data_IF_648917821996
#
_entry.id   IF_648917821996
#
_cell.length_a   1.000
_cell.length_b   1.000
_cell.length_c   1.000
_cell.angle_alpha   90.00
_cell.angle_beta   90.00
_cell.angle_gamma   90.00
#
_symmetry.space_group_name_H-M   'P 1'
#
loop_
_entity.id
_entity.type
_entity.pdbx_description
1 polymer ?
#
# COMPACT_ATOMS: atom_id res chain seq x y z
N UNK A 1 69.37 32.69 -21.96
CA UNK A 1 67.73 32.69 -22.44
C UNK A 1 66.58 31.54 -22.12
N UNK A 2 66.55 30.55 -21.10
CA UNK A 2 66.08 29.58 -21.29
C UNK A 2 64.43 29.65 -21.10
N UNK A 3 63.42 29.15 -22.13
CA UNK A 3 62.16 29.75 -22.56
C UNK A 3 61.46 28.27 -21.71
N UNK A 4 61.08 28.39 -20.80
CA UNK A 4 60.10 27.10 -20.38
C UNK A 4 58.62 27.28 -20.91
N UNK A 5 58.33 26.03 -21.47
CA UNK A 5 56.90 26.14 -21.93
C UNK A 5 55.88 25.42 -21.17
N UNK A 6 55.16 25.82 -20.76
CA UNK A 6 54.40 25.34 -19.60
C UNK A 6 53.09 24.53 -20.24
N UNK A 7 52.87 23.60 -20.40
CA UNK A 7 52.19 22.14 -20.73
C UNK A 7 50.82 22.94 -19.99
N UNK A 8 50.03 23.50 -20.40
CA UNK A 8 48.28 23.16 -19.97
C UNK A 8 47.43 21.74 -20.11
N UNK A 9 47.38 21.09 -19.08
CA UNK A 9 46.70 19.67 -19.62
C UNK A 9 45.09 20.29 -18.83
N UNK A 10 44.45 20.05 -20.25
CA UNK A 10 43.07 20.63 -20.15
C UNK A 10 42.55 19.21 -19.33
N UNK A 11 42.10 18.98 -18.55
CA UNK A 11 41.11 17.72 -17.27
C UNK A 11 39.43 17.92 -18.16
N UNK A 12 39.53 17.38 -19.51
CA UNK A 12 38.02 17.03 -19.66
C UNK A 12 37.26 16.48 -18.41
N UNK A 13 36.33 16.20 -17.74
CA UNK A 13 35.73 16.40 -16.64
C UNK A 13 34.23 15.35 -18.02
N UNK A 14 34.27 14.50 -18.12
CA UNK A 14 32.83 13.71 -18.80
C UNK A 14 31.98 13.41 -17.82
N UNK A 15 31.00 14.38 -17.41
CA UNK A 15 30.25 14.38 -16.35
C UNK A 15 28.94 13.00 -16.96
N UNK A 16 29.37 11.79 -16.66
CA UNK A 16 28.27 10.73 -16.99
C UNK A 16 27.24 11.04 -16.33
N UNK A 17 25.99 11.42 -17.14
CA UNK A 17 24.74 11.63 -16.58
C UNK A 17 23.84 10.36 -16.74
N UNK A 18 24.00 9.57 -16.08
CA UNK A 18 23.43 8.59 -15.23
C UNK A 18 21.57 8.97 -15.74
N UNK A 19 21.25 9.11 -17.12
CA UNK A 19 19.57 9.25 -16.85
C UNK A 19 18.94 7.57 -16.15
N UNK A 20 18.87 7.83 -15.08
CA UNK A 20 17.61 6.70 -14.26
C UNK A 20 16.48 6.62 -15.17
N UNK A 21 16.45 5.61 -15.61
CA UNK A 21 15.19 5.32 -16.64
C UNK A 21 14.46 5.17 -15.51
N UNK A 22 13.27 5.43 -14.83
CA UNK A 22 12.67 5.47 -13.50
C UNK A 22 11.46 4.11 -14.17
N UNK A 23 12.08 3.12 -14.19
CA UNK A 23 10.80 1.93 -14.45
C UNK A 23 9.72 1.91 -13.26
N UNK A 24 8.67 2.30 -13.69
CA UNK A 24 7.77 1.99 -12.25
C UNK A 24 8.01 0.35 -11.81
N UNK A 25 7.91 0.49 -10.39
CA UNK A 25 8.32 -0.82 -10.00
C UNK A 25 7.35 -1.54 -9.84
N UNK A 26 7.31 -2.45 -10.38
CA UNK A 26 5.71 -3.57 -10.86
C UNK A 26 5.26 -3.80 -8.96
N UNK A 27 3.60 -4.02 -9.39
CA UNK A 27 2.91 -3.92 -8.20
C UNK A 27 3.24 -5.34 -7.82
N UNK A 28 3.69 -6.12 -6.52
CA UNK A 28 3.84 -7.57 -5.71
C UNK A 28 3.32 -7.11 -4.75
N UNK A 29 3.18 -8.68 -4.21
CA UNK A 29 2.82 -8.55 -2.91
C UNK A 29 3.76 -8.49 -1.74
N UNK A 30 4.96 -8.39 -1.83
CA UNK A 30 6.09 -7.80 -1.22
C UNK A 30 5.92 -6.10 -0.98
N UNK A 31 5.68 -5.69 -2.38
CA UNK A 31 5.64 -3.91 -2.41
C UNK A 31 4.54 -3.56 -1.52
N UNK A 32 3.01 -4.00 -1.77
CA UNK A 32 1.83 -3.92 -0.81
C UNK A 32 2.19 -4.05 0.50
N UNK A 33 2.85 -4.74 0.84
CA UNK A 33 3.08 -5.47 2.31
C UNK A 33 4.12 -4.28 3.00
N UNK A 34 5.43 -3.53 2.03
CA UNK A 34 6.19 -2.97 2.74
C UNK A 34 5.44 -1.43 2.67
N UNK A 35 4.65 -1.45 1.73
CA UNK A 35 3.57 0.37 1.52
C UNK A 35 2.58 0.11 3.29
N UNK A 36 2.10 -1.40 3.39
CA UNK A 36 0.87 -0.90 4.05
C UNK A 36 2.05 -0.52 5.53
N UNK A 37 3.07 -1.41 5.91
CA UNK A 37 3.62 -1.29 6.81
C UNK A 37 4.19 -0.01 6.83
N UNK A 38 4.65 0.97 5.52
CA UNK A 38 5.51 2.39 5.89
C UNK A 38 3.95 3.30 6.35
N UNK A 39 3.12 3.03 5.78
CA UNK A 39 2.07 3.81 6.15
C UNK A 39 1.43 3.52 7.67
N UNK A 40 1.23 2.21 8.13
CA UNK A 40 1.10 2.20 9.18
C UNK A 40 1.85 3.28 10.21
N UNK A 41 3.46 2.56 9.93
CA UNK A 41 4.22 3.81 10.83
C UNK A 41 3.88 5.41 10.54
N UNK A 42 3.49 5.30 9.54
CA UNK A 42 3.69 7.08 9.32
C UNK A 42 2.04 7.25 10.30
N UNK A 43 1.12 6.45 10.17
CA UNK A 43 -0.36 6.45 11.31
C UNK A 43 -0.16 6.23 12.41
N UNK A 44 0.93 5.47 12.81
CA UNK A 44 1.14 5.69 14.17
C UNK A 44 2.18 6.80 15.11
N UNK A 45 2.77 7.30 14.07
CA UNK A 45 3.54 8.39 14.33
C UNK A 45 2.65 9.98 13.98
N UNK A 46 1.42 9.77 13.57
CA UNK A 46 1.31 11.41 13.03
C UNK A 46 -0.70 11.10 13.12
N UNK A 47 -1.26 9.78 13.57
CA UNK A 47 -2.68 9.57 13.32
C UNK A 47 -3.25 10.02 12.18
N UNK A 48 -4.20 10.66 12.18
CA UNK A 48 -5.15 11.11 10.79
C UNK A 48 -4.31 12.86 10.32
N UNK A 49 -3.01 13.13 10.68
CA UNK A 49 -2.57 14.09 9.72
C UNK A 49 -1.97 13.20 8.91
N UNK A 50 -1.00 12.28 8.81
CA UNK A 50 -0.83 11.27 7.89
C UNK A 50 -1.85 11.02 6.46
N UNK A 51 -3.00 11.33 6.66
CA UNK A 51 -4.27 10.79 5.85
C UNK A 51 -3.78 11.57 4.36
N UNK A 52 -2.82 13.22 4.90
CA UNK A 52 -3.19 13.38 3.99
C UNK A 52 -1.65 13.11 2.49
N UNK A 53 -1.07 12.37 2.97
CA UNK A 53 0.94 11.96 2.72
C UNK A 53 -0.17 10.66 1.79
N UNK A 54 -0.75 10.01 2.73
CA UNK A 54 -1.24 8.63 1.82
C UNK A 54 -2.22 8.61 1.13
N UNK A 55 -2.79 9.98 0.88
CA UNK A 55 -3.99 9.98 -0.16
C UNK A 55 -3.74 10.82 -1.66
N UNK A 56 -1.83 11.31 -1.31
CA UNK A 56 -1.33 12.19 -2.33
C UNK A 56 -1.21 11.34 -3.58
N UNK A 57 -2.11 11.28 -5.00
CA UNK A 57 -1.88 10.65 -6.17
C UNK A 57 -0.52 10.89 -6.66
N UNK A 58 0.39 11.29 -6.33
CA UNK A 58 1.62 11.42 -6.75
C UNK A 58 2.99 11.33 -5.72
N UNK A 59 2.47 10.88 -4.72
CA UNK A 59 3.11 10.52 -3.28
C UNK A 59 3.81 8.97 -3.29
N UNK A 60 4.27 8.44 -2.84
CA UNK A 60 4.97 7.16 -2.35
C UNK A 60 3.90 6.56 -2.46
N UNK A 61 2.87 6.86 -1.89
CA UNK A 61 1.47 5.18 -1.56
C UNK A 61 1.21 5.45 -2.65
N UNK A 62 0.77 5.72 -3.84
CA UNK A 62 0.38 5.85 -4.90
C UNK A 62 1.73 4.98 -5.91
N UNK A 63 1.58 3.41 -5.89
CA UNK A 63 2.40 2.99 -6.51
C UNK A 63 2.47 1.93 -7.76
N UNK A 64 3.02 1.18 -8.42
CA UNK A 64 2.83 0.00 -9.03
C UNK A 64 2.08 0.57 -10.41
N UNK A 65 2.36 2.03 -11.22
CA UNK A 65 1.50 2.46 -12.02
C UNK A 65 -0.07 2.77 -12.13
N UNK A 66 0.06 3.73 -10.26
CA UNK A 66 -1.16 3.90 -10.26
C UNK A 66 -2.05 2.71 -9.59
N UNK A 67 -1.62 1.32 -9.66
CA UNK A 67 -2.48 0.39 -8.99
C UNK A 67 -2.78 -0.12 -7.45
N UNK A 68 -1.19 0.09 -7.07
CA UNK A 68 -1.28 -0.16 -6.12
C UNK A 68 -1.55 1.23 -4.86
N UNK A 69 -2.25 1.42 -3.74
CA UNK A 69 -2.73 1.95 -3.02
C UNK A 69 -2.48 1.95 -1.66
N UNK A 70 -2.59 3.07 -0.49
CA UNK A 70 -3.28 2.81 0.97
C UNK A 70 -4.35 3.03 1.26
N UNK A 71 -5.51 2.58 2.07
CA UNK A 71 -6.62 2.79 2.71
C UNK A 71 -6.33 2.79 4.45
N UNK A 72 -7.11 3.64 5.42
CA UNK A 72 -7.09 3.56 6.09
C UNK A 72 -8.90 3.38 6.86
N UNK A 73 -9.36 2.26 7.61
CA UNK A 73 -9.91 2.73 8.59
C UNK A 73 -10.53 2.41 9.51
N UNK A 74 -11.35 2.13 10.69
CA UNK A 74 -11.29 1.99 11.95
C UNK A 74 -11.70 0.49 12.06
N UNK A 75 -11.72 0.23 13.60
CA UNK A 75 -12.40 -1.42 14.01
C UNK A 75 -14.16 -1.04 13.85
N UNK A 76 -14.47 0.06 14.18
CA UNK A 76 -16.19 0.03 13.60
C UNK A 76 -16.64 -0.15 12.56
N UNK A 77 -15.47 -0.14 11.15
CA UNK A 77 -15.72 -0.10 10.06
C UNK A 77 -16.09 0.83 9.17
N UNK A 78 -15.95 2.12 10.13
CA UNK A 78 -15.68 3.30 9.10
C UNK A 78 -14.49 3.63 8.73
N UNK A 79 -14.71 3.97 7.13
CA UNK A 79 -13.88 4.16 6.35
C UNK A 79 -12.98 5.51 6.39
N UNK A 80 -11.79 5.69 7.07
CA UNK A 80 -11.37 7.27 7.02
C UNK A 80 -10.76 7.76 6.22
N UNK A 81 -10.27 6.84 5.21
CA UNK A 81 -9.39 7.53 4.13
C UNK A 81 -8.93 6.42 3.00
N UNK A 82 -9.67 6.77 1.54
CA UNK A 82 -9.63 5.75 0.53
C UNK A 82 -9.35 6.71 -0.59
N UNK A 83 -7.85 6.74 -1.12
CA UNK A 83 -7.43 7.65 -1.84
C UNK A 83 -8.33 7.59 -3.55
N UNK A 84 -8.54 6.34 -3.49
CA UNK A 84 -9.24 6.03 -5.01
C UNK A 84 -10.78 6.16 -5.45
N UNK A 85 -11.53 5.84 -3.63
CA UNK A 85 -13.15 5.81 -3.84
C UNK A 85 -13.15 6.47 -2.86
N UNK A 86 -13.22 8.28 -2.63
CA UNK A 86 -13.51 9.03 -1.65
C UNK A 86 -14.76 9.44 -1.48
N UNK A 87 -15.67 8.79 -1.92
CA UNK A 87 -17.47 8.18 -2.17
C UNK A 87 -17.88 7.50 -0.65
N UNK A 88 -16.13 6.52 -0.20
CA UNK A 88 -16.47 5.66 0.85
C UNK A 88 -16.26 6.18 2.09
N UNK A 89 -15.44 7.42 2.17
CA UNK A 89 -14.94 7.82 3.51
C UNK A 89 -16.32 8.80 4.74
N UNK A 90 -15.99 8.19 5.70
CA UNK A 90 -17.24 8.54 6.80
C UNK A 90 -18.26 7.21 6.21
N UNK A 91 -18.18 6.47 5.92
CA UNK A 91 -19.55 5.37 5.79
C UNK A 91 -18.92 4.04 6.72
N UNK A 92 -19.72 3.53 7.29
CA UNK A 92 -19.55 2.42 7.78
C UNK A 92 -20.09 0.82 7.14
N UNK A 93 -19.04 0.15 6.66
CA UNK A 93 -18.33 -1.02 6.04
C UNK A 93 -18.68 -2.29 6.46
N UNK A 94 -18.80 -2.69 8.04
CA UNK A 94 -18.38 -3.94 8.54
C UNK A 94 -19.85 -4.78 7.87
N UNK A 95 -21.09 -4.12 7.03
CA UNK A 95 -21.91 -4.94 6.44
C UNK A 95 -21.83 -5.09 4.98
N UNK A 96 -20.28 -4.57 4.28
CA UNK A 96 -20.12 -4.49 2.60
C UNK A 96 -19.65 -5.77 2.62
N UNK A 97 -20.83 -6.57 1.28
CA UNK A 97 -20.04 -7.92 0.82
C UNK A 97 -19.58 -7.38 -0.23
N UNK A 98 -18.75 -8.70 -0.39
CA UNK A 98 -17.87 -8.79 -2.22
C UNK A 98 -19.13 -9.39 -2.94
N UNK A 99 -18.80 -9.34 -4.00
CA UNK A 99 -19.67 -10.11 -4.89
C UNK A 99 -19.39 -11.68 -5.14
N UNK A 100 -18.78 -11.95 -4.12
CA UNK A 100 -18.76 -13.89 -3.11
C UNK A 100 -19.31 -13.92 -2.03
N UNK A 101 -19.99 -12.53 -1.81
CA UNK A 101 -21.14 -12.75 -0.45
C UNK A 101 -19.38 -12.78 0.83
N UNK A 102 -18.29 -12.29 1.05
CA UNK A 102 -18.01 -12.23 2.31
C UNK A 102 -18.29 -10.55 2.49
N UNK A 103 -17.85 -10.30 3.56
CA UNK A 103 -17.93 -9.51 4.89
C UNK A 103 -16.50 -9.12 4.83
N UNK A 104 -16.00 -8.45 3.56
CA UNK A 104 -14.32 -7.81 3.85
C UNK A 104 -13.94 -6.85 5.00
N UNK A 105 -14.75 -5.84 5.20
CA UNK A 105 -13.99 -5.39 6.52
C UNK A 105 -14.01 -6.29 7.56
N UNK A 106 -15.14 -6.73 7.69
CA UNK A 106 -14.96 -7.66 9.09
C UNK A 106 -14.15 -8.61 9.46
N UNK A 107 -14.03 -9.38 8.45
CA UNK A 107 -12.99 -10.39 7.99
C UNK A 107 -11.35 -9.34 8.37
N UNK A 108 -11.55 -8.18 7.72
CA UNK A 108 -10.06 -7.55 7.60
C UNK A 108 -9.57 -6.87 9.39
N UNK A 109 -11.08 -6.67 10.30
CA UNK A 109 -11.17 -6.57 11.44
C UNK A 109 -10.90 -7.72 12.34
N UNK A 110 -11.69 -8.69 12.35
CA UNK A 110 -11.35 -10.20 12.86
C UNK A 110 -10.24 -10.28 12.59
N UNK A 111 -9.13 -10.47 11.76
CA UNK A 111 -8.32 -10.55 11.71
C UNK A 111 -7.00 -9.96 12.13
N UNK A 112 -7.14 -8.34 12.14
CA UNK A 112 -6.28 -7.35 13.01
C UNK A 112 -6.44 -7.84 14.37
N UNK A 113 -7.70 -7.93 14.80
CA UNK A 113 -7.67 -7.97 16.05
C UNK A 113 -7.17 -9.60 17.06
N UNK A 114 -7.19 -10.61 16.06
CA UNK A 114 -6.56 -11.58 16.03
C UNK A 114 -4.76 -11.68 16.34
N UNK A 115 -4.52 -11.40 15.26
CA UNK A 115 -3.32 -11.46 14.59
C UNK A 115 -2.04 -10.29 14.63
N UNK A 116 -3.25 -9.34 14.86
CA UNK A 116 -2.16 -7.18 15.01
C UNK A 116 -2.27 -7.29 13.11
N UNK A 117 -1.89 -8.23 12.38
CA UNK A 117 -1.63 -8.14 10.95
C UNK A 117 -1.65 -9.33 10.06
N UNK A 118 -1.87 -9.16 9.04
CA UNK A 118 -2.20 -10.29 7.63
C UNK A 118 -2.74 -10.00 6.61
N UNK A 119 -2.75 -10.88 6.10
CA UNK A 119 -3.89 -11.41 4.67
C UNK A 119 -5.21 -11.23 4.52
N UNK A 120 -6.29 -10.74 3.54
CA UNK A 120 -7.49 -10.99 3.50
C UNK A 120 -7.64 -11.39 1.81
N UNK A 121 -7.53 -12.29 1.53
CA UNK A 121 -8.70 -12.45 0.29
C UNK A 121 -10.00 -11.66 -0.11
N UNK A 122 -9.95 -11.23 -0.94
CA UNK A 122 -11.46 -10.77 -1.56
C UNK A 122 -11.95 -10.36 -3.18
N UNK A 123 -12.96 -9.83 -3.23
CA UNK A 123 -13.06 -9.68 -4.66
C UNK A 123 -13.34 -7.66 -4.61
N UNK A 124 -12.87 -6.76 -5.74
CA UNK A 124 -12.98 -5.60 -5.64
C UNK A 124 -12.42 -4.97 -7.12
N UNK A 125 -13.28 -4.00 -7.24
CA UNK A 125 -12.59 -3.12 -8.74
C UNK A 125 -11.35 -2.81 -8.60
N UNK A 126 -10.63 -3.10 -9.53
CA UNK A 126 -9.73 -2.56 -9.78
C UNK A 126 -9.95 -1.12 -9.76
N UNK A 127 -8.68 -0.06 -10.03
CA UNK A 127 -8.70 1.45 -9.96
C UNK A 127 -9.65 1.99 -11.69
N UNK A 128 -10.29 2.51 -11.31
CA UNK A 128 -10.89 2.82 -12.92
C UNK A 128 -12.30 1.93 -13.42
N UNK A 129 -11.67 0.47 -12.82
CA UNK A 129 -13.29 -0.78 -13.57
C UNK A 129 -14.30 -0.54 -12.51
N UNK A 130 -15.11 -1.20 -13.45
CA UNK A 130 -16.76 -1.44 -12.32
C UNK A 130 -16.66 -2.65 -12.39
N UNK A 131 -16.11 -3.68 -12.46
CA UNK A 131 -15.85 -5.06 -12.64
C UNK A 131 -14.99 -5.49 -11.35
N UNK A 132 -15.35 -6.39 -10.47
CA UNK A 132 -14.47 -7.12 -9.61
C UNK A 132 -13.78 -8.15 -9.79
N UNK A 133 -12.67 -7.71 -9.24
CA UNK A 133 -11.41 -8.83 -10.03
C UNK A 133 -10.85 -9.45 -8.62
N UNK A 134 -9.82 -10.64 -8.07
CA UNK A 134 -9.61 -10.99 -7.24
C UNK A 134 -8.48 -10.14 -6.50
N UNK A 135 -8.63 -9.98 -5.77
CA UNK A 135 -7.55 -9.20 -4.79
C UNK A 135 -7.24 -9.59 -3.27
N UNK A 136 -5.74 -9.68 -2.95
CA UNK A 136 -5.65 -10.14 -1.78
C UNK A 136 -5.05 -8.31 -1.28
N UNK A 137 -5.20 -8.41 0.23
CA UNK A 137 -4.64 -7.33 1.08
C UNK A 137 -3.99 -7.35 2.06
N UNK A 138 -2.67 -6.67 2.33
CA UNK A 138 -2.17 -7.00 3.60
C UNK A 138 -3.04 -5.74 4.58
N UNK A 139 -3.11 -6.07 6.01
CA UNK A 139 -3.88 -5.26 7.04
C UNK A 139 -3.40 -5.23 8.32
N UNK A 140 -3.14 -4.52 8.66
CA UNK A 140 -2.39 -3.89 9.81
C UNK A 140 -3.27 -3.26 10.84
N UNK A 141 -3.03 -3.78 12.30
CA UNK A 141 -3.84 -2.90 13.25
C UNK A 141 -3.17 -2.01 13.83
N UNK A 142 -2.83 -0.63 14.01
CA UNK A 142 -2.19 0.66 14.74
C UNK A 142 -2.93 1.56 15.37
N UNK A 143 -2.36 1.64 16.81
CA UNK A 143 -2.89 2.26 17.72
C UNK A 143 -2.42 3.57 17.70
N UNK A 144 -2.94 4.93 17.82
CA UNK A 144 -2.61 6.45 18.06
C UNK A 144 -3.61 7.65 19.04
N UNK A 145 -3.39 8.12 19.57
CA UNK A 145 -4.07 9.08 20.32
C UNK A 145 -4.95 7.69 20.89
N UNK A 146 -5.59 6.84 21.67
CA UNK A 146 -6.35 6.23 22.14
C UNK A 146 -7.06 5.61 20.92
N UNK A 147 -6.75 5.93 19.28
CA UNK A 147 -8.13 5.43 18.89
C UNK A 147 -7.09 4.47 17.73
N UNK A 148 -8.03 3.61 17.40
CA UNK A 148 -7.89 2.40 16.32
C UNK A 148 -7.44 2.32 15.14
N UNK A 149 -7.00 1.85 14.18
CA UNK A 149 -6.62 2.30 13.04
C UNK A 149 -6.12 1.18 12.29
N UNK A 150 -6.89 0.83 11.12
CA UNK A 150 -6.73 -0.54 10.46
C UNK A 150 -6.12 -0.08 8.63
N UNK A 151 -4.86 -0.19 8.90
CA UNK A 151 -3.91 0.25 7.07
C UNK A 151 -3.87 -0.82 6.46
N UNK A 152 -4.62 -0.61 4.79
CA UNK A 152 -4.41 -1.76 4.46
C UNK A 152 -3.74 -1.55 3.02
N UNK A 153 -3.00 -2.26 2.05
CA UNK A 153 -2.85 -2.43 0.59
C UNK A 153 -2.46 -3.49 0.55
N UNK A 154 -2.89 -3.61 -0.89
CA UNK A 154 -3.58 -4.99 -1.62
C UNK A 154 -3.13 -4.85 -3.18
N UNK A 155 -3.16 -6.06 -4.31
CA UNK A 155 -2.99 -6.04 -4.95
C UNK A 155 -4.06 -6.87 -5.70
N UNK A 156 -4.28 -6.99 -7.12
CA UNK A 156 -5.11 -7.63 -7.85
C UNK A 156 -4.58 -8.92 -8.61
N UNK A 157 -5.06 -10.21 -8.98
CA UNK A 157 -5.15 -11.29 -9.58
C UNK A 157 -4.07 -12.13 -9.25
N UNK A 158 -4.03 -12.56 -7.79
CA UNK A 158 -3.44 -13.17 -6.96
C UNK A 158 -4.42 -13.77 -6.26
N UNK A 159 -4.16 -14.94 -5.73
CA UNK A 159 -4.97 -16.01 -4.94
C UNK A 159 -4.24 -16.22 -3.76
N UNK A 160 -5.19 -16.44 -2.49
CA UNK A 160 -4.44 -16.64 -1.26
C UNK A 160 -3.73 -17.70 -0.98
N UNK A 161 -3.27 -19.19 -1.82
CA UNK A 161 -2.69 -19.75 -2.17
C UNK A 161 -1.36 -19.53 -2.61
N UNK A 162 -1.27 -18.31 -3.67
CA UNK A 162 0.23 -17.81 -3.88
C UNK A 162 0.86 -16.94 -2.65
N UNK A 163 -0.08 -16.10 -2.02
CA UNK A 163 0.39 -15.17 -0.77
C UNK A 163 1.09 -16.98 0.56
N UNK A 164 0.32 -17.65 0.25
CA UNK A 164 0.85 -18.32 1.64
C UNK A 164 2.18 -19.04 1.28
N UNK A 165 2.47 -19.90 -0.01
CA UNK A 165 4.00 -19.57 -0.68
C UNK A 165 4.76 -18.68 -0.30
N UNK A 166 4.41 -17.62 -0.82
CA UNK A 166 5.50 -16.25 -0.60
C UNK A 166 5.75 -16.06 0.93
N UNK A 167 4.81 -16.00 2.12
CA UNK A 167 4.96 -15.90 2.44
C UNK A 167 4.37 -16.96 4.22
N UNK A 168 4.63 -17.59 4.80
CA UNK A 168 4.25 -18.89 5.02
C UNK A 168 3.83 -18.91 6.46
N UNK A 169 4.62 -17.62 6.85
CA UNK A 169 4.72 -16.89 7.98
C UNK A 169 3.89 -16.26 8.77
N UNK A 170 2.81 -15.94 8.01
CA UNK A 170 2.16 -14.60 7.41
C UNK A 170 0.68 -15.16 7.81
N UNK A 171 0.40 -14.74 8.61
CA UNK A 171 -1.88 -14.98 8.69
C UNK A 171 -2.75 -14.42 7.23
N UNK A 172 -3.15 -15.70 6.92
CA UNK A 172 -4.10 -15.38 6.06
C UNK A 172 -5.28 -15.40 6.54
N UNK A 173 -6.48 -14.65 6.17
CA UNK A 173 -7.89 -14.63 6.79
C UNK A 173 -8.42 -15.90 5.68
N UNK A 174 -9.24 -16.47 6.30
CA UNK A 174 -10.17 -17.47 5.69
C UNK A 174 -11.42 -17.13 5.71
N UNK A 175 -12.73 -16.81 4.56
CA UNK A 175 -14.10 -17.19 5.04
C UNK A 175 -14.68 -18.14 5.17
N UNK A 176 -15.23 -18.59 6.52
CA UNK A 176 -16.60 -19.71 6.82
C UNK A 176 -17.44 -19.66 5.49
#
# INVERSE_FOLDING_TARGET
>A
MKTTRRLSVMICVVSLFFALTGHAEPLTPELCKAKAKAAAELVKNKGESAFAILQDPNGEFRFGDGKGYVWVHNLDGVMLMHPIKPTLNGKELLDLRDTKGHYLFMGMNELVEEKGEGWVPYVWPKPGEKTSSPKVSYVILVKHGGKDYVVGSGMYDVTAEDIKKLFPQDAVYMYN
#
